data_IF_565740341988
#
_entry.id   IF_565740341988
#
_cell.length_a   1.000
_cell.length_b   1.000
_cell.length_c   1.000
_cell.angle_alpha   90.00
_cell.angle_beta   90.00
_cell.angle_gamma   90.00
#
_symmetry.space_group_name_H-M   'P 1'
#
loop_
_entity.id
_entity.type
_entity.pdbx_description
1 polymer ?
#
# COMPACT_ATOMS: atom_id res chain seq x y z
N UNK A 1 -34.56 20.59 64.64
CA UNK A 1 -34.46 21.55 63.87
C UNK A 1 -33.18 21.49 62.88
N UNK A 2 -33.62 20.98 61.68
CA UNK A 2 -32.58 21.30 60.22
C UNK A 2 -30.76 22.14 60.71
N UNK A 3 -30.08 21.73 60.04
CA UNK A 3 -29.70 22.30 58.96
C UNK A 3 -28.57 21.56 58.08
N UNK A 4 -29.15 20.90 57.06
CA UNK A 4 -28.16 19.92 55.94
C UNK A 4 -27.93 21.39 55.40
N UNK A 5 -26.45 21.58 55.10
CA UNK A 5 -25.57 22.31 54.25
C UNK A 5 -24.84 21.16 52.79
N UNK A 6 -25.95 21.68 52.18
CA UNK A 6 -26.03 20.99 50.45
C UNK A 6 -24.30 22.10 49.75
N UNK A 7 -23.45 21.32 49.46
CA UNK A 7 -22.20 21.79 48.77
C UNK A 7 -22.91 21.70 47.45
N UNK A 8 -23.20 22.32 46.87
CA UNK A 8 -23.38 23.03 45.25
C UNK A 8 -21.87 22.70 44.79
N UNK A 9 -21.27 21.75 43.82
CA UNK A 9 -20.16 21.71 43.28
C UNK A 9 -20.32 22.23 41.88
N UNK A 10 -20.26 23.66 41.69
CA UNK A 10 -20.22 23.48 40.65
C UNK A 10 -19.20 23.14 39.13
N UNK A 11 -19.48 22.27 38.91
CA UNK A 11 -18.84 21.98 37.31
C UNK A 11 -18.60 22.87 36.57
N UNK A 12 -17.82 23.95 36.50
CA UNK A 12 -17.07 24.60 35.11
C UNK A 12 -16.88 23.39 34.16
N UNK A 13 -18.09 23.21 33.71
CA UNK A 13 -17.73 22.47 31.71
C UNK A 13 -17.40 23.46 31.42
N UNK A 14 -16.17 23.34 31.27
CA UNK A 14 -15.44 23.96 30.31
C UNK A 14 -15.80 23.14 29.36
N UNK A 15 -16.92 23.45 28.09
CA UNK A 15 -17.19 23.65 26.79
C UNK A 15 -15.43 24.15 25.75
N UNK A 16 -14.53 23.17 25.67
CA UNK A 16 -14.14 22.78 24.76
C UNK A 16 -14.73 23.17 23.19
N UNK A 17 -15.44 24.48 22.97
CA UNK A 17 -15.56 24.56 21.68
C UNK A 17 -13.99 25.10 20.81
N UNK A 18 -13.87 23.49 20.45
CA UNK A 18 -12.77 22.97 19.03
C UNK A 18 -13.23 23.74 18.18
N UNK A 19 -13.74 25.11 17.75
CA UNK A 19 -14.27 25.42 16.80
C UNK A 19 -13.09 25.60 15.28
N UNK A 20 -13.47 25.36 14.40
CA UNK A 20 -12.28 25.46 13.41
C UNK A 20 -10.43 25.29 13.55
N UNK A 21 -10.06 24.21 13.91
CA UNK A 21 -8.69 24.45 13.45
C UNK A 21 -8.48 23.94 12.10
N UNK A 22 -7.25 24.06 11.84
CA UNK A 22 -5.91 23.81 10.71
C UNK A 22 -6.51 22.24 10.18
N UNK A 23 -6.53 21.86 9.05
CA UNK A 23 -6.68 20.57 8.50
C UNK A 23 -5.52 19.99 9.36
N UNK A 24 -4.32 20.41 9.14
CA UNK A 24 -2.76 19.88 9.89
C UNK A 24 -3.00 19.59 11.77
N UNK A 25 -3.94 20.44 12.38
CA UNK A 25 -4.49 20.48 13.72
C UNK A 25 -5.23 19.09 13.73
N UNK A 26 -6.33 19.08 13.14
CA UNK A 26 -7.49 18.10 12.84
C UNK A 26 -6.81 16.69 12.78
N UNK A 27 -5.68 16.85 12.21
CA UNK A 27 -5.23 15.56 11.62
C UNK A 27 -4.30 14.73 12.74
N UNK A 28 -4.00 16.12 13.18
CA UNK A 28 -3.15 15.35 15.06
C UNK A 28 -3.86 15.04 15.67
N UNK A 29 -5.12 15.09 15.82
CA UNK A 29 -6.39 14.70 16.71
C UNK A 29 -7.27 13.40 16.45
N UNK A 30 -7.11 12.68 16.78
CA UNK A 30 -7.60 11.38 16.66
C UNK A 30 -9.65 12.04 15.75
N UNK A 31 -10.17 12.50 17.15
CA UNK A 31 -11.52 13.24 17.10
C UNK A 31 -11.89 14.41 16.74
N UNK A 32 -10.67 14.86 15.92
CA UNK A 32 -10.78 15.50 14.75
C UNK A 32 -10.88 15.87 13.52
N UNK A 33 -9.48 14.67 13.24
CA UNK A 33 -9.89 13.98 11.88
C UNK A 33 -11.14 13.45 11.45
N UNK A 34 -11.64 12.24 12.27
CA UNK A 34 -13.11 11.63 12.32
C UNK A 34 -14.23 12.88 12.05
N UNK A 35 -13.91 13.96 12.85
CA UNK A 35 -15.08 14.80 12.57
C UNK A 35 -15.24 15.39 10.85
N UNK A 36 -14.07 15.98 10.90
CA UNK A 36 -13.57 16.28 9.28
C UNK A 36 -14.05 15.48 8.20
N UNK A 37 -13.46 14.25 8.68
CA UNK A 37 -14.09 12.71 7.38
C UNK A 37 -15.63 12.62 7.36
N UNK A 38 -16.33 12.89 8.57
CA UNK A 38 -17.89 12.60 8.53
C UNK A 38 -18.44 14.05 7.63
N UNK A 39 -18.23 14.77 8.31
CA UNK A 39 -18.28 16.23 7.66
C UNK A 39 -18.11 16.32 6.30
N UNK A 40 -17.66 16.11 5.75
CA UNK A 40 -17.30 15.98 4.26
C UNK A 40 -17.81 14.93 3.74
N UNK A 41 -18.27 14.08 3.96
CA UNK A 41 -19.30 13.30 3.86
C UNK A 41 -18.86 11.74 3.02
N UNK A 42 -17.70 11.13 4.80
CA UNK A 42 -17.43 9.78 4.21
C UNK A 42 -18.06 9.05 5.60
N UNK A 43 -18.58 7.85 4.76
CA UNK A 43 -19.55 7.24 5.51
C UNK A 43 -18.39 6.29 6.31
N UNK A 44 -19.24 6.26 7.71
CA UNK A 44 -18.35 5.85 9.08
C UNK A 44 -17.63 4.76 8.71
N UNK A 45 -17.87 3.51 7.94
CA UNK A 45 -16.75 2.72 7.31
C UNK A 45 -15.42 2.97 6.79
N UNK A 46 -15.69 3.91 5.59
CA UNK A 46 -14.68 4.70 4.89
C UNK A 46 -14.09 5.60 5.74
N UNK A 47 -14.43 6.42 6.64
CA UNK A 47 -13.68 7.57 7.66
C UNK A 47 -13.17 6.59 8.33
N UNK A 48 -12.72 5.40 8.95
CA UNK A 48 -12.44 4.91 9.83
C UNK A 48 -11.05 4.19 8.61
N UNK A 49 -11.22 3.68 7.95
CA UNK A 49 -10.37 2.65 6.72
C UNK A 49 -9.41 4.58 6.67
N UNK A 50 -9.77 5.57 6.18
CA UNK A 50 -9.35 6.77 5.58
C UNK A 50 -8.56 7.50 6.67
N UNK A 51 -8.68 7.62 8.06
CA UNK A 51 -7.99 7.74 8.60
C UNK A 51 -6.98 6.76 9.47
N UNK A 52 -7.22 5.18 9.22
CA UNK A 52 -6.21 4.38 9.83
C UNK A 52 -4.74 4.68 8.67
N UNK A 53 -5.34 5.03 7.34
CA UNK A 53 -4.40 5.64 6.09
C UNK A 53 -3.53 6.93 6.40
N UNK A 54 -4.43 7.49 6.73
CA UNK A 54 -3.17 9.09 7.45
C UNK A 54 -2.45 8.78 8.59
N UNK A 55 -2.79 7.94 9.64
CA UNK A 55 -2.19 7.56 10.73
C UNK A 55 -0.94 6.74 10.21
N UNK A 56 -0.97 5.89 9.29
CA UNK A 56 -0.02 4.77 8.53
C UNK A 56 0.94 5.87 7.63
N UNK A 57 0.39 7.22 7.41
CA UNK A 57 1.04 7.73 6.41
C UNK A 57 2.18 9.00 7.33
N UNK A 58 1.09 9.21 8.08
CA UNK A 58 2.06 9.89 9.45
C UNK A 58 3.89 9.09 10.25
N UNK A 59 2.88 7.51 10.58
CA UNK A 59 4.06 6.92 11.14
C UNK A 59 5.16 6.62 10.40
N UNK A 60 4.79 6.51 9.14
CA UNK A 60 5.81 6.33 7.84
C UNK A 60 6.76 7.40 7.77
N UNK A 61 6.28 8.53 8.10
CA UNK A 61 7.31 9.69 7.66
C UNK A 61 8.39 10.23 8.77
N UNK A 62 7.45 9.81 10.17
CA UNK A 62 7.95 10.32 11.50
C UNK A 62 8.71 9.11 12.05
N UNK A 63 8.54 7.73 11.93
CA UNK A 63 8.77 6.93 12.95
C UNK A 63 7.42 6.51 13.84
N UNK A 64 7.83 5.29 14.75
CA UNK A 64 7.13 5.37 16.05
C UNK A 64 7.13 6.14 16.75
N UNK A 65 6.41 6.87 17.35
CA UNK A 65 5.72 8.03 18.38
C UNK A 65 4.73 8.44 18.90
N UNK A 66 4.79 8.26 20.25
CA UNK A 66 2.92 8.29 20.62
C UNK A 66 2.33 9.85 20.74
N UNK A 67 3.52 10.54 20.66
CA UNK A 67 2.75 11.94 20.51
C UNK A 67 3.61 12.78 18.77
N UNK A 68 2.89 13.26 17.98
CA UNK A 68 3.47 13.92 16.62
C UNK A 68 3.28 15.21 17.11
N UNK A 69 4.61 15.92 16.69
CA UNK A 69 4.26 17.68 16.90
C UNK A 69 4.16 18.07 15.12
N UNK A 70 3.46 18.83 15.47
CA UNK A 70 3.19 19.37 13.84
C UNK A 70 4.12 19.89 13.51
N UNK A 71 4.86 20.38 13.83
CA UNK A 71 6.52 21.07 13.17
C UNK A 71 7.32 19.86 12.99
N UNK A 72 7.10 18.95 13.58
CA UNK A 72 7.93 17.70 13.26
C UNK A 72 7.88 16.96 11.79
N UNK A 73 6.23 16.62 11.95
CA UNK A 73 5.94 16.09 10.41
C UNK A 73 6.01 16.90 9.32
N UNK A 74 5.83 18.91 9.43
CA UNK A 74 6.24 19.64 8.54
C UNK A 74 7.59 19.07 7.97
N UNK A 75 8.78 18.95 8.85
CA UNK A 75 9.85 18.97 8.51
C UNK A 75 10.21 17.63 8.12
N UNK A 76 9.38 16.79 8.41
CA UNK A 76 9.48 15.28 7.84
C UNK A 76 8.97 15.43 6.16
N UNK A 77 8.05 16.02 6.22
CA UNK A 77 7.35 16.10 5.05
C UNK A 77 8.69 16.60 3.97
N UNK A 78 9.12 18.00 4.51
CA UNK A 78 10.10 18.77 4.02
C UNK A 78 11.41 18.32 3.60
N UNK A 79 12.52 17.44 4.54
CA UNK A 79 12.98 16.32 4.21
C UNK A 79 13.43 15.70 2.72
N UNK A 80 12.06 15.48 2.55
CA UNK A 80 11.45 14.03 1.36
C UNK A 80 12.58 14.60 -0.05
N UNK A 81 13.34 14.22 -0.76
CA UNK A 81 14.03 15.09 -1.91
C UNK A 81 13.05 15.48 -2.85
N UNK A 82 13.16 16.30 -3.67
CA UNK A 82 12.46 17.58 -4.06
C UNK A 82 12.61 17.04 -5.64
N UNK A 83 12.29 15.84 -6.05
CA UNK A 83 12.21 15.59 -7.65
C UNK A 83 10.99 16.49 -8.02
N UNK A 84 10.97 16.71 -8.42
CA UNK A 84 9.68 17.55 -9.86
C UNK A 84 8.23 16.89 -9.43
N UNK A 85 8.09 16.05 -9.10
CA UNK A 85 6.82 15.35 -8.79
C UNK A 85 6.70 15.19 -7.26
N UNK A 86 7.73 15.35 -6.32
CA UNK A 86 7.83 14.98 -4.96
C UNK A 86 7.08 16.56 -4.86
N UNK A 87 7.78 17.28 -5.34
CA UNK A 87 7.51 19.35 -4.96
C UNK A 87 6.61 19.65 -5.38
N UNK A 88 5.77 19.06 -6.41
CA UNK A 88 4.18 18.88 -6.83
C UNK A 88 3.51 18.48 -5.63
N UNK A 89 3.50 16.99 -5.77
CA UNK A 89 2.79 16.75 -4.51
C UNK A 89 2.97 17.49 -3.14
N UNK A 90 3.81 18.12 -2.49
CA UNK A 90 4.16 18.85 -1.33
C UNK A 90 3.80 20.14 -1.32
N UNK A 91 3.12 20.51 -2.90
CA UNK A 91 3.13 22.03 -2.72
C UNK A 91 1.56 21.55 -2.48
N UNK A 92 1.22 20.39 -3.39
CA UNK A 92 -0.60 20.26 -3.10
C UNK A 92 -1.19 20.08 -1.51
N UNK A 93 -0.19 19.33 -1.03
CA UNK A 93 -0.46 18.79 0.28
C UNK A 93 -0.45 20.26 0.97
N UNK A 94 0.51 20.72 1.09
CA UNK A 94 0.84 22.33 1.80
C UNK A 94 -0.92 22.96 1.38
N UNK A 95 -1.46 22.92 0.69
CA UNK A 95 -2.69 24.00 0.49
C UNK A 95 -3.84 23.41 1.28
N UNK A 96 -3.65 21.63 1.29
CA UNK A 96 -4.84 21.56 1.99
C UNK A 96 -4.47 21.14 3.41
N UNK A 97 -3.10 21.21 3.84
CA UNK A 97 -3.23 20.99 5.41
C UNK A 97 -3.12 22.34 6.46
N UNK A 98 -3.05 23.40 5.07
CA UNK A 98 -3.34 24.74 5.97
C UNK A 98 -5.12 25.25 5.69
N UNK A 99 -5.71 24.71 5.34
CA UNK A 99 -7.23 25.12 5.07
C UNK A 99 -7.90 24.76 6.03
N UNK A 100 -8.81 25.98 6.65
CA UNK A 100 -9.36 25.53 8.12
C UNK A 100 -10.43 24.43 7.92
N UNK A 101 -10.73 23.71 8.78
CA UNK A 101 -11.27 22.10 9.12
C UNK A 101 -12.75 22.42 8.61
N UNK A 102 -13.20 23.51 8.35
CA UNK A 102 -14.87 23.55 7.98
C UNK A 102 -14.78 23.71 6.30
N UNK A 103 -13.67 24.63 5.51
CA UNK A 103 -13.70 24.74 4.54
C UNK A 103 -13.57 23.29 3.30
N UNK A 104 -13.00 22.73 4.42
CA UNK A 104 -12.57 21.40 3.62
C UNK A 104 -13.58 20.87 2.94
N UNK A 105 -12.85 20.35 1.54
CA UNK A 105 -14.14 19.50 0.64
C UNK A 105 -13.39 18.15 0.74
N UNK A 106 -14.44 17.48 0.39
CA UNK A 106 -14.63 15.73 -0.02
C UNK A 106 -12.84 15.53 -0.69
N UNK A 107 -12.76 16.40 -1.77
CA UNK A 107 -11.98 16.48 -3.14
C UNK A 107 -10.51 16.57 -2.18
N UNK A 108 -10.64 17.69 -1.41
CA UNK A 108 -9.55 17.89 -0.53
C UNK A 108 -8.78 17.02 0.47
N UNK A 109 -10.00 16.13 1.08
CA UNK A 109 -9.41 15.04 1.80
C UNK A 109 -8.59 14.31 0.94
N UNK A 110 -9.56 13.70 -0.22
CA UNK A 110 -8.91 12.76 -0.92
C UNK A 110 -7.82 13.01 -1.29
N UNK A 111 -7.40 14.02 -1.97
CA UNK A 111 -6.45 14.47 -2.40
C UNK A 111 -4.83 14.69 -1.24
N UNK A 112 -5.70 14.89 -0.01
CA UNK A 112 -4.36 14.76 1.23
C UNK A 112 -4.18 13.56 1.49
N UNK A 113 -4.96 12.31 1.35
CA UNK A 113 -4.85 10.64 1.69
C UNK A 113 -3.92 10.52 0.43
N UNK A 114 -4.04 11.09 -0.70
CA UNK A 114 -3.19 10.56 -1.68
C UNK A 114 -1.76 11.04 -1.53
N UNK A 115 -1.96 12.30 -1.86
CA UNK A 115 -0.25 12.62 -1.35
C UNK A 115 0.38 12.65 -0.16
N UNK A 116 -0.44 12.54 1.13
CA UNK A 116 0.46 11.77 2.36
C UNK A 116 0.70 10.47 1.85
N UNK A 117 0.00 9.59 1.75
CA UNK A 117 0.31 8.31 0.98
C UNK A 117 1.46 7.54 0.06
N UNK A 118 1.63 8.57 -1.25
CA UNK A 118 2.36 8.52 -1.47
C UNK A 118 3.95 9.35 -0.88
N UNK A 119 3.70 10.54 -0.29
CA UNK A 119 5.38 10.60 0.07
C UNK A 119 5.68 9.93 1.15
N UNK A 120 4.86 9.34 2.12
CA UNK A 120 5.12 8.14 2.82
C UNK A 120 5.81 7.20 2.47
N UNK A 121 5.23 6.82 1.13
CA UNK A 121 5.72 5.66 0.36
C UNK A 121 7.25 5.78 -0.36
N UNK A 122 7.29 6.99 -0.05
CA UNK A 122 9.13 7.68 -0.59
C UNK A 122 10.06 7.99 -0.17
N UNK A 123 9.49 7.66 1.50
CA UNK A 123 10.48 8.24 2.55
C UNK A 123 10.43 6.59 3.66
N UNK A 124 9.46 6.05 3.97
CA UNK A 124 8.99 5.16 5.28
C UNK A 124 9.64 3.94 4.88
N UNK A 125 10.07 3.59 5.41
CA UNK A 125 10.60 1.67 5.91
C UNK A 125 9.81 0.71 6.47
N UNK A 126 8.82 1.28 6.85
CA UNK A 126 7.94 -0.05 7.90
C UNK A 126 6.08 0.15 7.01
N UNK A 127 5.95 0.74 5.97
CA UNK A 127 4.97 0.56 5.27
C UNK A 127 5.32 0.60 3.69
N UNK A 128 3.98 0.15 2.72
CA UNK A 128 4.17 -0.21 1.34
C UNK A 128 2.94 0.46 0.63
N UNK A 129 3.04 1.42 -0.27
CA UNK A 129 2.41 2.34 -1.41
C UNK A 129 1.87 0.76 -1.73
N UNK A 130 0.77 0.65 -1.69
CA UNK A 130 -0.55 -0.50 -2.66
C UNK A 130 -1.05 0.42 -3.53
N UNK A 131 -0.79 -0.19 -4.62
CA UNK A 131 -2.45 0.70 -5.43
C UNK A 131 -3.81 0.75 -5.75
N UNK A 132 -4.63 1.05 -6.56
CA UNK A 132 -5.77 0.80 -6.64
C UNK A 132 -6.62 -0.30 -5.87
N UNK A 133 -6.20 -1.45 -5.94
CA UNK A 133 -6.50 -2.91 -5.24
C UNK A 133 -6.59 -2.29 -3.53
N UNK A 134 -5.69 -2.03 -2.94
CA UNK A 134 -5.53 -1.86 -1.42
C UNK A 134 -6.24 -0.71 -1.40
N UNK A 135 -6.95 0.14 -2.12
CA UNK A 135 -7.47 1.12 -1.65
C UNK A 135 -8.63 0.39 -0.64
N UNK A 136 -9.27 -0.85 -1.62
CA UNK A 136 -10.54 -1.29 -0.76
C UNK A 136 -11.80 -0.02 -0.96
N UNK A 137 -12.25 -0.64 0.18
CA UNK A 137 -13.34 0.92 -0.08
C UNK A 137 -13.50 2.47 -0.31
N UNK A 138 -11.84 2.77 -0.09
CA UNK A 138 -11.35 3.96 -0.48
C UNK A 138 -11.40 4.21 -1.97
N UNK A 139 -11.36 3.26 -2.87
CA UNK A 139 -11.24 3.45 -4.08
C UNK A 139 -12.21 3.83 -4.91
N UNK A 140 -13.64 3.83 -4.47
CA UNK A 140 -15.01 4.38 -5.06
C UNK A 140 -14.93 5.86 -4.34
N UNK A 141 -14.15 6.21 -2.91
CA UNK A 141 -13.96 7.60 -3.01
C UNK A 141 -13.12 8.39 -3.35
N UNK A 142 -12.24 7.71 -4.41
CA UNK A 142 -11.42 8.52 -5.33
C UNK A 142 -9.77 8.55 -4.99
N UNK A 143 -9.69 7.23 -3.49
CA UNK A 143 -8.30 7.25 -2.66
C UNK A 143 -7.50 5.93 -3.90
N UNK A 144 -6.73 6.27 -4.63
CA UNK A 144 -5.78 5.34 -5.86
C UNK A 144 -4.86 4.77 -4.38
N UNK A 145 -3.94 5.14 -3.56
CA UNK A 145 -3.12 4.33 -3.26
C UNK A 145 -3.41 4.37 -2.06
N UNK A 146 -3.25 3.35 -1.10
CA UNK A 146 -3.22 2.88 0.57
C UNK A 146 -2.05 2.76 0.85
N UNK A 147 -1.57 2.94 1.95
CA UNK A 147 -0.16 1.97 3.00
C UNK A 147 -1.03 0.97 3.69
N UNK A 148 0.33 0.30 3.82
CA UNK A 148 -0.12 -0.87 5.14
C UNK A 148 0.94 -1.00 5.75
N UNK A 149 0.87 -1.42 7.15
CA UNK A 149 1.89 -1.82 8.01
C UNK A 149 2.43 -3.20 7.62
N UNK A 150 3.60 -3.23 7.69
CA UNK A 150 4.32 -4.26 7.53
C UNK A 150 4.40 -5.02 8.64
N UNK A 151 4.04 -6.54 9.26
CA UNK A 151 3.56 -7.12 9.89
C UNK A 151 4.51 -8.42 9.84
N UNK A 152 5.21 -8.61 8.61
CA UNK A 152 5.84 -9.88 8.43
C UNK A 152 7.11 -9.96 9.05
N UNK A 153 7.20 -10.77 9.81
CA UNK A 153 8.77 -10.87 10.68
C UNK A 153 9.85 -10.71 9.57
N UNK A 154 9.35 -11.71 8.48
CA UNK A 154 10.74 -11.29 7.33
C UNK A 154 11.03 -10.39 6.49
N UNK A 155 10.19 -9.67 6.57
CA UNK A 155 10.14 -8.26 5.97
C UNK A 155 11.10 -7.13 7.23
N UNK A 156 10.29 -7.72 8.46
CA UNK A 156 10.70 -6.35 9.05
C UNK A 156 12.09 -6.89 9.89
N UNK A 157 12.60 -8.14 9.46
CA UNK A 157 14.05 -8.50 10.14
C UNK A 157 15.04 -7.34 8.37
N UNK A 158 14.62 -7.59 7.83
CA UNK A 158 15.58 -7.28 6.37
C UNK A 158 15.36 -5.67 6.52
N UNK A 159 13.90 -5.12 7.33
CA UNK A 159 14.23 -3.50 7.47
C UNK A 159 14.88 -3.09 9.06
N UNK A 160 15.01 -3.92 9.56
CA UNK A 160 15.44 -4.03 10.85
C UNK A 160 17.63 -4.02 10.73
N UNK A 161 18.30 -4.98 9.77
CA UNK A 161 18.92 -4.82 8.97
C UNK A 161 19.55 -4.09 8.34
N UNK A 162 18.95 -3.25 7.54
CA UNK A 162 19.13 -1.99 7.32
C UNK A 162 19.49 -2.87 5.62
N UNK A 163 18.53 -3.29 5.17
CA UNK A 163 18.68 -4.28 4.00
C UNK A 163 18.47 -3.77 2.76
N UNK A 164 17.25 -3.01 2.87
CA UNK A 164 16.75 -1.96 1.86
C UNK A 164 16.89 -0.73 1.96
N UNK A 165 17.40 -0.09 1.09
CA UNK A 165 18.24 1.38 1.13
C UNK A 165 16.96 2.48 1.18
N UNK A 166 17.27 3.30 1.97
CA UNK A 166 16.36 4.76 1.94
C UNK A 166 16.26 5.99 1.64
N UNK A 167 17.27 5.72 0.25
CA UNK A 167 17.57 6.95 -0.58
C UNK A 167 17.20 6.79 -1.65
N UNK A 168 16.27 7.54 -2.55
CA UNK A 168 15.97 6.84 -3.91
C UNK A 168 17.06 6.48 -4.72
N UNK A 169 18.13 6.95 -5.05
CA UNK A 169 19.48 6.75 -5.83
C UNK A 169 19.82 5.42 -5.39
N UNK A 170 20.29 5.43 -4.04
CA UNK A 170 20.70 3.53 -3.23
C UNK A 170 19.78 2.70 -3.95
N UNK A 171 18.56 3.25 -3.77
CA UNK A 171 17.05 2.35 -4.44
C UNK A 171 17.63 1.67 -5.70
N UNK A 172 17.30 2.75 -6.28
CA UNK A 172 17.48 2.50 -7.83
C UNK A 172 18.87 1.42 -8.25
N UNK A 173 19.73 1.68 -7.62
CA UNK A 173 21.14 0.92 -7.73
C UNK A 173 20.97 -0.25 -7.24
N UNK A 174 20.57 -0.63 -5.90
CA UNK A 174 20.00 -1.73 -5.22
C UNK A 174 19.03 -2.52 -6.37
N UNK A 175 18.10 -2.10 -6.43
CA UNK A 175 17.01 -2.54 -7.67
C UNK A 175 17.92 -3.37 -8.87
N UNK A 176 18.31 -2.48 -9.13
CA UNK A 176 19.65 -2.68 -10.46
C UNK A 176 20.40 -3.86 -10.05
N UNK A 177 21.74 -3.79 -9.22
CA UNK A 177 22.53 -4.44 -8.62
C UNK A 177 21.59 -6.28 -8.37
N UNK A 178 20.21 -6.39 -7.94
CA UNK A 178 19.93 -7.16 -7.31
C UNK A 178 19.01 -7.93 -8.34
N UNK A 179 18.10 -7.22 -9.25
CA UNK A 179 17.68 -7.57 -10.53
C UNK A 179 18.78 -8.69 -11.92
N UNK A 180 20.09 -7.67 -11.49
CA UNK A 180 21.03 -8.71 -12.74
C UNK A 180 21.54 -9.81 -11.86
N UNK A 181 21.85 -9.89 -10.73
CA UNK A 181 22.19 -10.91 -10.06
C UNK A 181 21.64 -11.70 -9.93
N UNK A 182 20.57 -12.00 -10.27
CA UNK A 182 19.00 -12.41 -9.91
C UNK A 182 18.63 -13.42 -11.34
N UNK A 183 19.21 -12.74 -12.17
CA UNK A 183 18.78 -12.94 -13.62
C UNK A 183 17.47 -12.49 -14.09
N UNK A 184 16.98 -11.54 -13.37
CA UNK A 184 15.51 -11.09 -13.82
C UNK A 184 15.11 -10.16 -14.75
N UNK A 185 16.02 -9.83 -15.63
CA UNK A 185 15.88 -8.62 -16.73
C UNK A 185 16.79 -7.63 -16.27
N UNK A 186 16.56 -6.40 -17.16
CA UNK A 186 16.91 -4.92 -17.31
C UNK A 186 16.21 -3.90 -16.97
N UNK A 187 16.73 -3.64 -15.25
CA UNK A 187 15.46 -2.82 -14.72
C UNK A 187 15.45 -1.23 -15.07
N UNK A 188 16.94 -1.10 -16.18
CA UNK A 188 17.19 0.31 -16.86
C UNK A 188 15.91 0.67 -17.81
N UNK A 189 15.52 -0.73 -18.57
CA UNK A 189 14.38 -0.75 -19.91
C UNK A 189 12.80 -1.15 -19.15
N UNK A 190 12.79 -0.51 -17.70
CA UNK A 190 11.61 -1.23 -17.24
C UNK A 190 10.68 0.24 -17.17
N UNK A 191 9.52 0.60 -18.10
CA UNK A 191 8.93 1.84 -17.66
C UNK A 191 8.03 2.09 -16.29
N UNK A 192 7.61 3.09 -16.16
CA UNK A 192 7.11 3.71 -15.18
C UNK A 192 5.88 3.11 -14.89
N UNK A 193 4.76 2.60 -15.78
CA UNK A 193 3.54 2.09 -16.32
C UNK A 193 3.53 0.47 -15.39
N UNK A 194 4.73 -0.10 -15.25
CA UNK A 194 5.26 -1.83 -14.65
C UNK A 194 5.51 -1.03 -13.49
N UNK A 195 6.29 0.01 -12.93
CA UNK A 195 6.99 0.17 -11.63
C UNK A 195 7.28 1.48 -11.65
N UNK A 196 5.86 1.81 -10.67
CA UNK A 196 6.18 3.59 -10.44
C UNK A 196 7.25 4.12 -9.29
N UNK A 197 7.27 4.97 -9.16
CA UNK A 197 8.51 5.59 -8.25
C UNK A 197 7.74 4.74 -6.74
N UNK A 198 6.58 4.48 -6.55
CA UNK A 198 6.20 3.97 -5.27
C UNK A 198 5.77 2.74 -4.90
N UNK A 199 6.48 2.07 -6.35
CA UNK A 199 6.07 0.30 -6.23
C UNK A 199 7.67 -0.02 -5.87
N UNK A 200 8.60 1.18 -6.06
CA UNK A 200 9.90 0.77 -6.19
C UNK A 200 10.59 0.35 -4.41
N UNK A 201 10.06 0.10 -3.43
CA UNK A 201 10.27 -0.07 -2.05
C UNK A 201 9.18 -1.59 -2.15
N UNK A 202 8.70 -2.24 -2.19
CA UNK A 202 7.68 -3.17 -2.75
C UNK A 202 8.76 -3.97 -3.59
N UNK A 203 9.34 -3.62 -4.62
CA UNK A 203 10.01 -4.33 -5.76
C UNK A 203 11.48 -4.51 -4.38
N UNK A 204 11.92 -3.46 -4.33
CA UNK A 204 13.46 -4.08 -3.29
C UNK A 204 12.84 -4.83 -2.00
N UNK A 205 11.84 -5.16 -1.74
CA UNK A 205 11.54 -5.57 -0.44
C UNK A 205 11.54 -6.96 -0.84
N UNK A 206 10.79 -7.69 -2.41
CA UNK A 206 10.47 -8.50 -2.96
C UNK A 206 12.04 -9.54 -3.68
N UNK A 207 13.07 -8.28 -4.07
CA UNK A 207 14.29 -8.83 -4.18
C UNK A 207 15.17 -9.33 -3.40
N UNK A 208 15.03 -8.63 -2.06
CA UNK A 208 15.52 -8.77 -0.75
C UNK A 208 15.32 -10.38 -0.38
N UNK A 209 14.12 -10.30 -0.71
CA UNK A 209 13.70 -11.73 -0.06
C UNK A 209 13.62 -13.01 -1.02
N UNK A 210 13.87 -12.80 -2.09
CA UNK A 210 14.79 -13.43 -3.11
C UNK A 210 16.14 -14.12 -3.02
N UNK A 211 16.58 -12.86 -2.09
CA UNK A 211 18.13 -13.19 -2.08
C UNK A 211 18.41 -15.32 -0.86
N UNK A 212 19.07 -15.66 -1.56
CA UNK A 212 19.22 -17.06 -0.96
C UNK A 212 19.46 -16.85 0.77
N UNK A 213 20.46 -16.15 1.22
CA UNK A 213 20.58 -15.54 2.43
C UNK A 213 19.54 -14.62 3.05
N UNK A 214 18.43 -14.59 2.54
CA UNK A 214 17.30 -13.62 3.13
C UNK A 214 16.43 -14.85 4.27
N UNK A 215 16.07 -14.15 5.19
CA UNK A 215 14.73 -14.64 6.22
C UNK A 215 13.52 -15.07 5.89
N UNK A 216 13.46 -15.22 4.37
CA UNK A 216 11.97 -15.82 3.60
C UNK A 216 11.72 -17.54 3.97
N UNK A 217 10.43 -17.14 4.47
CA UNK A 217 10.12 -18.83 4.96
C UNK A 217 10.26 -19.59 3.65
N UNK A 218 9.76 -20.89 3.95
CA UNK A 218 9.81 -21.89 2.89
C UNK A 218 8.37 -21.57 1.88
N UNK A 219 7.45 -21.05 2.47
CA UNK A 219 5.81 -20.45 1.74
C UNK A 219 6.42 -19.50 1.11
N UNK A 220 6.92 -18.71 1.38
CA UNK A 220 7.75 -17.18 0.77
C UNK A 220 8.34 -17.50 -0.22
N UNK A 221 9.55 -18.46 -0.27
CA UNK A 221 10.19 -19.20 -1.20
C UNK A 221 10.11 -19.75 -1.96
N UNK A 222 8.71 -20.44 -2.12
CA UNK A 222 8.06 -21.52 -3.16
C UNK A 222 7.08 -20.23 -3.78
N UNK A 223 6.57 -19.38 -3.22
CA UNK A 223 5.84 -18.46 -4.06
C UNK A 223 6.93 -16.88 -4.62
N UNK A 224 8.11 -17.01 -4.51
CA UNK A 224 9.13 -15.95 -5.40
C UNK A 224 9.31 -16.90 -6.62
N UNK A 225 9.66 -18.10 -6.18
CA UNK A 225 9.99 -19.32 -7.10
C UNK A 225 8.84 -19.27 -8.32
N UNK A 226 7.54 -19.57 -7.60
CA UNK A 226 6.55 -19.59 -8.79
C UNK A 226 6.53 -18.03 -9.48
N UNK A 227 6.80 -17.00 -8.71
CA UNK A 227 6.70 -15.78 -9.63
C UNK A 227 7.99 -15.75 -10.80
N UNK A 228 9.18 -16.39 -10.49
CA UNK A 228 10.17 -16.75 -11.51
C UNK A 228 10.03 -17.64 -12.69
N UNK A 229 9.10 -18.63 -12.43
CA UNK A 229 8.45 -19.51 -13.24
C UNK A 229 7.46 -18.99 -14.02
N UNK A 230 6.67 -18.25 -13.72
CA UNK A 230 5.96 -17.29 -14.47
C UNK A 230 6.28 -16.15 -15.04
N UNK A 231 7.51 -15.79 -14.90
CA UNK A 231 8.03 -14.84 -15.61
C UNK A 231 8.75 -15.52 -16.84
N UNK A 232 9.50 -16.59 -16.97
CA UNK A 232 9.76 -17.14 -17.79
C UNK A 232 8.73 -17.71 -19.02
N UNK A 233 8.95 -17.65 -20.06
CA UNK A 233 9.35 -17.94 -21.56
C UNK A 233 9.60 -19.22 -21.92
N UNK A 234 9.55 -19.01 -23.81
CA UNK A 234 10.16 -20.77 -24.34
C UNK A 234 11.62 -20.66 -23.55
N UNK A 235 12.37 -20.13 -22.75
CA UNK A 235 13.85 -20.15 -22.80
C UNK A 235 14.04 -20.18 -21.11
N UNK A 236 15.14 -20.46 -20.66
CA UNK A 236 15.66 -20.25 -19.23
C UNK A 236 15.83 -19.10 -18.75
N UNK A 237 15.88 -18.20 -19.72
CA UNK A 237 15.85 -16.56 -19.15
C UNK A 237 14.14 -16.18 -18.65
N UNK A 238 14.29 -15.53 -17.17
CA UNK A 238 13.26 -15.00 -16.69
C UNK A 238 13.52 -13.25 -16.88
N UNK A 239 12.75 -12.67 -17.30
CA UNK A 239 12.14 -11.24 -17.28
C UNK A 239 11.04 -11.42 -16.67
N UNK A 240 11.13 -10.54 -15.43
CA UNK A 240 10.32 -9.93 -14.75
C UNK A 240 9.73 -8.87 -14.81
N UNK A 241 9.73 -8.27 -15.93
CA UNK A 241 8.99 -7.54 -16.32
C UNK A 241 8.93 -6.93 -18.33
N UNK A 242 9.05 -8.84 -18.27
CA UNK A 242 8.12 -8.82 -19.68
C UNK A 242 7.31 -7.93 -20.00
N UNK A 243 7.29 -7.27 -21.57
CA UNK A 243 5.98 -6.39 -21.81
C UNK A 243 5.17 -7.24 -22.42
N UNK A 244 5.80 -8.87 -22.82
CA UNK A 244 4.39 -9.61 -23.58
C UNK A 244 3.70 -10.47 -22.03
N UNK A 245 4.31 -10.21 -20.73
CA UNK A 245 3.70 -10.63 -19.86
C UNK A 245 4.24 -9.39 -18.38
N UNK A 246 3.19 -8.45 -18.52
CA UNK A 246 3.69 -7.14 -17.83
C UNK A 246 3.00 -7.45 -16.02
N UNK A 247 3.40 -8.59 -15.19
CA UNK A 247 2.46 -8.78 -14.46
C UNK A 247 3.13 -7.92 -13.44
N UNK A 248 2.43 -8.17 -11.83
CA UNK A 248 3.10 -7.65 -10.86
C UNK A 248 2.79 -8.21 -9.29
N UNK A 249 2.77 -9.52 -9.65
CA UNK A 249 3.01 -10.34 -8.12
C UNK A 249 4.35 -9.81 -7.68
N UNK A 250 5.41 -9.81 -8.27
CA UNK A 250 6.50 -9.09 -7.41
C UNK A 250 5.95 -7.64 -6.40
N UNK A 251 4.85 -7.26 -6.01
CA UNK A 251 3.99 -6.40 -5.41
C UNK A 251 3.42 -7.07 -4.59
N UNK A 252 3.85 -8.34 -3.81
CA UNK A 252 2.51 -9.36 -3.17
C UNK A 252 3.20 -8.86 -1.68
N UNK A 253 4.76 -9.10 -1.34
CA UNK A 253 5.15 -8.96 0.12
C UNK A 253 4.50 -7.44 0.84
N UNK A 254 4.58 -6.82 -0.11
CA UNK A 254 3.71 -5.40 0.53
C UNK A 254 2.47 -5.63 1.06
N UNK A 255 1.73 -6.34 0.23
CA UNK A 255 0.37 -6.61 0.37
C UNK A 255 -0.07 -7.35 1.71
N UNK A 256 -0.37 -6.85 3.21
CA UNK A 256 -0.73 -7.30 4.13
C UNK A 256 -1.91 -8.65 3.80
N UNK A 257 -2.56 -8.35 2.62
CA UNK A 257 -3.87 -9.55 2.81
C UNK A 257 -3.39 -10.71 2.21
N UNK A 258 -1.45 -11.05 1.39
CA UNK A 258 -1.08 -12.54 0.95
C UNK A 258 -0.26 -12.70 2.21
N UNK A 259 -1.21 -13.44 3.05
CA UNK A 259 -0.58 -14.23 4.60
C UNK A 259 -0.03 -15.18 3.48
N UNK A 260 0.27 -16.74 4.60
CA UNK A 260 0.85 -17.83 4.15
C UNK A 260 0.03 -18.95 3.16
N UNK A 261 -1.17 -18.54 3.49
CA UNK A 261 -2.38 -19.21 2.74
C UNK A 261 -2.65 -19.32 1.60
N UNK A 262 -2.64 -17.89 1.82
CA UNK A 262 -3.08 -17.20 0.18
C UNK A 262 -2.02 -17.07 -0.62
N UNK A 263 -0.68 -16.89 -0.21
CA UNK A 263 0.85 -17.09 -0.72
C UNK A 263 0.63 -18.79 -1.58
N UNK A 264 -0.06 -19.17 -1.02
CA UNK A 264 0.53 -20.75 -1.14
C UNK A 264 -0.47 -20.90 -1.82
N UNK A 265 -1.59 -20.69 -1.84
CA UNK A 265 -2.98 -20.53 -2.86
C UNK A 265 -2.46 -20.17 -4.25
N UNK A 266 -1.72 -18.87 -4.19
CA UNK A 266 -1.48 -18.04 -5.33
C UNK A 266 -0.29 -18.83 -6.55
N UNK A 267 0.90 -19.37 -5.04
CA UNK A 267 1.95 -20.24 -5.42
C UNK A 267 1.59 -21.64 -6.69
N UNK A 268 0.59 -22.26 -5.95
CA UNK A 268 -0.23 -23.06 -7.06
C UNK A 268 -0.92 -22.51 -8.43
N UNK A 269 -1.87 -21.70 -8.50
CA UNK A 269 -2.15 -20.93 -9.28
C UNK A 269 -1.44 -20.50 -10.38
N UNK A 270 -0.46 -19.68 -9.62
CA UNK A 270 0.85 -19.25 -10.69
C UNK A 270 1.60 -20.39 -11.54
N UNK A 271 2.42 -21.55 -11.00
CA UNK A 271 2.92 -23.15 -11.29
C UNK A 271 1.69 -23.07 -12.64
N UNK A 272 0.97 -23.93 -12.08
CA UNK A 272 -0.46 -24.08 -13.21
C UNK A 272 -0.45 -23.64 -14.42
N UNK A 273 -1.04 -22.46 -14.05
CA UNK A 273 -1.37 -21.27 -14.86
C UNK A 273 0.55 -21.30 -16.20
N UNK A 274 1.68 -21.64 -15.19
CA UNK A 274 3.21 -21.64 -15.75
C UNK A 274 3.08 -22.96 -16.81
N UNK A 275 2.15 -24.15 -15.96
CA UNK A 275 2.73 -25.29 -17.07
C UNK A 275 1.26 -25.21 -18.20
N UNK A 276 0.50 -24.70 -18.34
CA UNK A 276 -0.31 -24.44 -18.92
C UNK A 276 -0.30 -23.67 -20.50
N UNK A 277 0.82 -23.10 -20.44
CA UNK A 277 1.29 -22.37 -21.76
C UNK A 277 2.85 -21.98 -21.30
N UNK A 278 3.76 -21.90 -22.67
CA UNK A 278 5.03 -21.50 -22.41
C UNK A 278 5.11 -19.72 -23.16
N UNK A 279 4.01 -19.54 -23.67
CA UNK A 279 3.65 -18.49 -24.46
C UNK A 279 3.48 -17.32 -23.39
N UNK A 280 4.47 -16.30 -22.95
CA UNK A 280 3.81 -14.98 -22.31
C UNK A 280 2.87 -14.50 -22.31
N UNK A 281 2.42 -14.05 -23.79
CA UNK A 281 1.41 -13.36 -24.31
C UNK A 281 0.10 -14.16 -23.36
N UNK A 282 0.25 -15.13 -23.22
CA UNK A 282 -1.14 -16.26 -22.65
C UNK A 282 -1.06 -16.16 -21.36
N UNK A 283 -0.18 -15.95 -20.90
CA UNK A 283 0.48 -16.47 -19.13
C UNK A 283 -1.09 -15.30 -18.41
N UNK A 284 -1.57 -14.17 -18.83
CA UNK A 284 -2.68 -13.45 -18.01
C UNK A 284 -4.03 -14.37 -18.44
N UNK A 285 -4.17 -14.87 -19.36
CA UNK A 285 -5.11 -15.67 -19.63
C UNK A 285 -5.14 -16.98 -19.05
N UNK A 286 -3.93 -17.82 -18.74
CA UNK A 286 -3.80 -18.85 -18.19
C UNK A 286 -4.32 -18.82 -16.80
N UNK A 287 -3.72 -17.83 -16.20
CA UNK A 287 -4.04 -17.40 -14.10
C UNK A 287 -5.23 -17.15 -14.14
N UNK A 288 -5.69 -16.46 -15.00
CA UNK A 288 -7.60 -16.20 -15.09
C UNK A 288 -8.25 -17.63 -15.62
N UNK A 289 -7.95 -18.35 -16.16
CA UNK A 289 -8.48 -19.18 -16.45
C UNK A 289 -8.65 -20.80 -14.95
N UNK A 290 -7.33 -20.65 -14.62
CA UNK A 290 -7.17 -21.20 -13.46
C UNK A 290 -7.91 -21.13 -12.28
N UNK A 291 -8.07 -19.32 -12.26
CA UNK A 291 -8.81 -19.09 -11.05
C UNK A 291 -10.13 -19.52 -11.43
N UNK A 292 -10.75 -18.85 -12.25
CA UNK A 292 -12.25 -19.38 -13.23
C UNK A 292 -12.40 -21.14 -12.46
N UNK A 293 -11.55 -21.60 -12.98
CA UNK A 293 -11.67 -23.23 -13.15
C UNK A 293 -11.98 -23.64 -11.29
N UNK A 294 -11.49 -23.09 -10.63
CA UNK A 294 -11.39 -23.14 -9.01
C UNK A 294 -12.66 -22.79 -8.37
N UNK A 295 -12.93 -21.62 -9.13
CA UNK A 295 -14.40 -20.98 -8.82
C UNK A 295 -15.37 -21.39 -8.71
N UNK A 296 -15.50 -22.50 -10.40
CA UNK A 296 -16.40 -23.56 -10.84
C UNK A 296 -16.33 -24.69 -10.07
N UNK A 297 -15.51 -24.94 -9.51
CA UNK A 297 -15.35 -26.37 -8.47
C UNK A 297 -15.89 -25.91 -7.42
N UNK A 298 -16.75 -25.35 -7.03
CA UNK A 298 -17.07 -25.04 -5.73
C UNK A 298 -18.57 -25.38 -5.78
N UNK A 299 -18.92 -26.65 -4.73
CA UNK A 299 -20.41 -26.89 -5.06
C UNK A 299 -21.36 -25.89 -4.80
N UNK A 300 -21.41 -25.04 -3.49
CA UNK A 300 -22.29 -24.35 -3.35
C UNK A 300 -22.50 -23.72 -4.29
N UNK A 301 -23.33 -23.25 -5.19
CA UNK A 301 -23.68 -21.76 -5.95
C UNK A 301 -23.77 -20.47 -5.38
N UNK A 302 -23.59 -20.56 -4.19
CA UNK A 302 -24.00 -19.00 -3.85
C UNK A 302 -22.06 -18.29 -3.18
N UNK A 303 -21.47 -18.97 -2.99
CA UNK A 303 -20.21 -18.97 -2.78
C UNK A 303 -19.68 -18.81 -4.15
N UNK A 304 -20.09 -20.01 -4.96
CA UNK A 304 -19.17 -20.10 -6.70
C UNK A 304 -19.41 -18.55 -7.05
N UNK A 305 -20.85 -17.92 -7.16
CA UNK A 305 -21.02 -16.72 -7.61
C UNK A 305 -20.55 -15.54 -7.25
N UNK A 306 -20.54 -15.84 -5.80
CA UNK A 306 -19.47 -14.53 -4.96
C UNK A 306 -17.82 -14.96 -5.06
N UNK A 307 -17.54 -15.60 -5.46
CA UNK A 307 -15.83 -16.01 -5.89
C UNK A 307 -15.74 -15.65 -7.61
N UNK A 308 -16.59 -16.38 -8.58
CA UNK A 308 -16.28 -15.54 -9.85
C UNK A 308 -16.75 -14.48 -9.61
N UNK A 309 -17.19 -13.94 -9.23
CA UNK A 309 -17.37 -11.97 -8.98
C UNK A 309 -16.09 -11.24 -8.53
N UNK A 310 -15.69 -11.99 -7.96
CA UNK A 310 -13.95 -11.18 -7.15
C UNK A 310 -13.01 -11.61 -8.40
N UNK A 311 -13.21 -13.36 -8.75
CA UNK A 311 -11.77 -13.05 -9.77
C UNK A 311 -11.92 -12.21 -11.02
N UNK A 312 -13.24 -11.87 -11.48
CA UNK A 312 -13.77 -10.71 -12.48
C UNK A 312 -13.42 -9.46 -12.46
N UNK A 313 -13.90 -9.28 -10.65
CA UNK A 313 -13.13 -7.73 -10.12
C UNK A 313 -11.24 -7.50 -10.10
N UNK A 314 -11.02 -8.36 -9.74
CA UNK A 314 -9.10 -8.88 -9.79
C UNK A 314 -8.93 -8.28 -11.49
N UNK A 315 -9.51 -8.52 -11.91
CA UNK A 315 -9.01 -8.90 -13.50
C UNK A 315 -9.74 -7.43 -14.01
N UNK A 316 -10.59 -6.52 -13.92
CA UNK A 316 -10.88 -5.25 -14.38
C UNK A 316 -10.09 -4.43 -13.93
N UNK A 317 -10.06 -4.74 -12.90
CA UNK A 317 -8.86 -3.24 -11.83
C UNK A 317 -7.60 -4.09 -11.92
N UNK A 318 -7.03 -4.37 -12.63
CA UNK A 318 -5.92 -4.89 -13.21
C UNK A 318 -4.56 -4.93 -11.83
N UNK A 319 -5.42 -5.83 -11.10
CA UNK A 319 -4.39 -6.01 -9.88
C UNK A 319 -3.06 -6.69 -9.89
N UNK A 320 -3.08 -8.07 -10.74
CA UNK A 320 -2.01 -8.67 -11.13
C UNK A 320 -1.38 -8.31 -12.11
N UNK A 321 -1.82 -7.41 -13.30
CA UNK A 321 -1.48 -7.18 -14.59
C UNK A 321 -1.47 -5.70 -15.45
N UNK A 322 -0.01 -5.22 -15.91
CA UNK A 322 -0.48 -3.89 -16.17
C UNK A 322 -1.46 -4.07 -16.96
N UNK A 323 -2.25 -2.55 -17.26
CA UNK A 323 -2.78 -2.27 -18.55
C UNK A 323 -2.03 -2.19 -19.74
#
# INVERSE_FOLDING_TARGET
MKKVLVLTTLLSITQVNAAGGKVIDLLLSETGLMRVLAKSGFEKANARAAQSQIELAIKSLMGDSEVVPKAALLQAIGEIENTPANREIKIELAKVLNKEGDEVTKDDLVSLLNNLVLLAGVKGSLVTACGECAAGPLAAEGVTVALKEITDESILELINKNVIPDSPRKLNQFISDRMERLGLGDFSKVSSNVVSEGDKEALAIFLAMADKSSPATATQRKFIEAVFNFSKGSGDQVDLFSPSNPHKFWNSFSNSDMDNDLLAEMTEVLNRAADDTSDLTQRKDAFYSVLNKRAEAIEDPKQRDIVLAKVKSIEEKSCFFAK
#
